data_IF_461533161307
#
_entry.id   IF_461533161307
#
_cell.length_a   1.000
_cell.length_b   1.000
_cell.length_c   1.000
_cell.angle_alpha   90.00
_cell.angle_beta   90.00
_cell.angle_gamma   90.00
#
_symmetry.space_group_name_H-M   'P 1'
#
loop_
_entity.id
_entity.type
_entity.pdbx_description
1 polymer ?
#
# COMPACT_ATOMS: atom_id res chain seq x y z
N UNK A 1 9.51 13.91 12.07
CA UNK A 1 8.69 12.77 12.40
C UNK A 1 8.74 11.67 12.10
N UNK A 2 9.31 10.79 11.90
CA UNK A 2 9.86 9.21 11.49
C UNK A 2 8.41 8.58 10.73
N UNK A 3 9.49 7.69 9.46
CA UNK A 3 8.10 7.03 9.12
C UNK A 3 7.68 5.99 9.93
N UNK A 4 8.53 5.25 10.56
CA UNK A 4 8.21 4.31 12.02
C UNK A 4 7.23 4.70 13.05
N UNK A 5 7.16 6.26 13.33
CA UNK A 5 6.53 6.55 14.32
C UNK A 5 5.42 6.81 13.97
N UNK A 6 5.11 6.99 11.98
CA UNK A 6 3.94 7.74 11.83
C UNK A 6 2.87 6.24 11.39
N UNK A 7 3.60 5.04 10.74
CA UNK A 7 3.48 3.86 10.56
C UNK A 7 2.82 3.40 12.03
N UNK A 8 3.65 3.27 13.04
CA UNK A 8 2.75 3.22 14.39
C UNK A 8 1.75 3.52 14.74
N UNK A 9 1.36 4.59 14.84
CA UNK A 9 0.11 5.61 15.04
C UNK A 9 -0.86 5.01 13.59
N UNK A 10 -0.84 5.08 12.70
CA UNK A 10 -1.95 4.95 11.88
C UNK A 10 -2.46 3.55 12.00
N UNK A 11 -1.36 2.66 12.14
CA UNK A 11 -2.10 1.07 12.32
C UNK A 11 -2.39 1.03 14.37
N UNK A 12 -2.12 1.37 15.29
CA UNK A 12 -2.81 1.66 16.31
C UNK A 12 -4.30 2.37 16.11
N UNK A 13 -4.47 3.46 15.81
CA UNK A 13 -5.88 4.19 15.35
C UNK A 13 -6.38 3.05 14.27
N UNK A 14 -6.16 2.16 13.59
CA UNK A 14 -7.15 0.62 13.33
C UNK A 14 -7.79 -0.15 13.86
N UNK A 15 -8.90 -0.37 13.65
CA UNK A 15 -9.30 -1.44 14.00
C UNK A 15 -8.91 -2.64 14.28
N UNK A 16 -8.51 -3.38 15.49
CA UNK A 16 -7.83 -4.70 15.35
C UNK A 16 -7.81 -5.52 14.26
N UNK A 17 -8.78 -5.56 13.81
CA UNK A 17 -9.10 -6.80 12.22
C UNK A 17 -8.27 -5.98 11.35
N UNK A 18 -8.47 -4.74 11.08
CA UNK A 18 -7.86 -4.23 9.71
C UNK A 18 -6.37 -4.23 9.89
N UNK A 19 -5.53 -4.53 11.05
CA UNK A 19 -3.97 -3.78 11.15
C UNK A 19 -3.24 -4.66 10.13
N UNK A 20 -3.77 -6.30 10.47
CA UNK A 20 -2.69 -6.86 9.64
C UNK A 20 -3.12 -6.83 7.72
N UNK A 21 -4.19 -6.22 7.08
CA UNK A 21 -4.38 -5.71 5.90
C UNK A 21 -3.95 -4.43 5.67
N UNK A 22 -3.80 -3.46 6.32
CA UNK A 22 -3.37 -2.04 6.56
C UNK A 22 -1.77 -2.14 6.94
N UNK A 23 -0.91 -2.83 7.67
CA UNK A 23 0.84 -3.42 7.35
C UNK A 23 0.53 -4.04 5.69
N UNK A 24 0.32 -4.72 5.50
CA UNK A 24 0.28 -5.15 4.16
C UNK A 24 0.20 -4.11 2.87
N UNK A 25 -0.88 -3.56 3.65
CA UNK A 25 -0.69 -2.18 2.03
C UNK A 25 0.80 -1.11 2.34
N UNK A 26 0.74 -1.35 3.70
CA UNK A 26 1.81 0.06 3.59
C UNK A 26 3.17 -0.35 3.29
N UNK A 27 3.47 -1.85 3.72
CA UNK A 27 4.51 -2.48 2.96
C UNK A 27 4.49 -2.28 1.75
N UNK A 28 3.47 -2.16 1.11
CA UNK A 28 3.60 -2.67 -0.64
C UNK A 28 3.74 -1.32 -1.11
N UNK A 29 3.10 -0.38 -0.61
CA UNK A 29 3.14 1.45 -1.00
C UNK A 29 5.08 1.54 -0.98
N UNK A 30 5.06 1.24 0.51
CA UNK A 30 6.53 1.57 0.71
C UNK A 30 7.66 0.98 -0.25
N UNK A 31 7.51 -0.36 -0.15
CA UNK A 31 8.27 -1.39 -1.88
C UNK A 31 7.88 -0.26 -2.98
N UNK A 32 6.70 -0.25 -3.66
CA UNK A 32 6.28 0.32 -4.91
C UNK A 32 7.07 1.68 -5.08
N UNK A 33 6.91 2.49 -3.82
CA UNK A 33 7.84 3.44 -3.94
C UNK A 33 9.72 3.57 -4.36
N UNK A 34 9.69 2.79 -3.21
CA UNK A 34 11.16 2.63 -3.25
C UNK A 34 11.44 2.09 -5.20
N UNK A 35 11.05 1.12 -5.61
CA UNK A 35 11.16 0.42 -6.99
C UNK A 35 11.22 1.91 -7.92
N UNK A 36 10.25 2.82 -7.85
CA UNK A 36 9.99 3.87 -8.31
C UNK A 36 11.18 4.73 -8.36
N UNK A 37 11.48 5.22 -7.36
CA UNK A 37 13.04 6.00 -7.09
C UNK A 37 14.09 5.09 -7.53
N UNK A 38 14.18 4.27 -7.33
CA UNK A 38 15.36 3.33 -8.14
C UNK A 38 15.09 3.80 -9.86
N UNK A 39 14.20 3.43 -10.27
CA UNK A 39 14.04 3.41 -11.63
C UNK A 39 14.32 5.21 -11.92
N UNK A 40 13.92 6.04 -11.12
CA UNK A 40 14.51 7.02 -11.48
C UNK A 40 15.46 7.80 -11.81
N UNK A 41 16.56 6.98 -10.29
CA UNK A 41 17.79 7.33 -10.39
C UNK A 41 18.85 6.42 -11.07
N UNK A 42 18.21 5.18 -11.35
CA UNK A 42 19.39 4.50 -12.52
C UNK A 42 18.72 4.34 -13.62
N UNK A 43 17.80 4.65 -14.24
CA UNK A 43 17.35 4.38 -15.54
C UNK A 43 16.78 5.42 -16.13
N UNK A 44 17.31 6.61 -15.23
CA UNK A 44 16.84 8.11 -15.55
C UNK A 44 15.27 8.65 -15.54
N UNK A 45 14.35 7.40 -15.61
CA UNK A 45 12.86 7.48 -15.51
C UNK A 45 12.59 8.79 -14.55
N UNK A 46 10.95 9.78 -15.24
CA UNK A 46 11.03 10.78 -14.54
C UNK A 46 9.82 10.16 -13.59
N UNK A 47 9.67 10.87 -12.16
CA UNK A 47 8.89 11.06 -11.22
C UNK A 47 7.67 11.17 -11.41
N UNK A 48 6.76 10.17 -11.32
CA UNK A 48 5.49 9.84 -11.91
C UNK A 48 4.25 9.34 -10.62
N UNK A 49 4.18 10.13 -9.97
CA UNK A 49 3.09 9.44 -9.33
C UNK A 49 1.64 8.77 -9.94
N UNK A 50 1.32 8.87 -10.99
CA UNK A 50 0.20 7.82 -11.61
C UNK A 50 0.83 6.31 -11.92
N UNK A 51 2.08 6.36 -12.57
CA UNK A 51 2.49 5.17 -12.56
C UNK A 51 2.54 4.45 -11.63
N UNK A 52 3.19 5.06 -10.11
CA UNK A 52 3.06 4.34 -8.73
C UNK A 52 2.09 4.05 -8.60
N UNK A 53 0.90 4.73 -8.76
CA UNK A 53 -0.80 4.70 -8.18
C UNK A 53 -1.23 3.38 -8.92
N UNK A 54 -0.54 3.41 -10.44
CA UNK A 54 -1.29 2.31 -10.91
C UNK A 54 -0.65 0.48 -10.58
N UNK A 55 0.74 1.05 -10.34
CA UNK A 55 1.67 0.09 -9.90
C UNK A 55 1.27 -0.45 -8.14
N UNK A 56 0.63 0.44 -7.53
CA UNK A 56 -0.01 -0.07 -6.22
C UNK A 56 -1.07 -0.87 -6.72
N UNK A 57 -1.89 -0.40 -7.14
CA UNK A 57 -3.44 -0.88 -7.38
C UNK A 57 -3.07 -2.00 -8.09
N UNK A 58 -2.58 -2.51 -9.21
CA UNK A 58 -2.12 -3.70 -10.20
C UNK A 58 -1.18 -4.92 -9.03
N UNK A 59 -0.11 -4.24 -8.23
CA UNK A 59 0.16 -5.19 -7.09
C UNK A 59 -0.80 -5.46 -5.75
N UNK A 60 -1.35 -4.60 -5.46
CA UNK A 60 -2.37 -5.13 -4.59
C UNK A 60 -3.66 -5.75 -4.68
N UNK A 61 -3.77 -6.32 -6.34
CA UNK A 61 -4.77 -6.71 -6.64
C UNK A 61 -4.24 -8.42 -7.20
N UNK A 62 -3.01 -8.21 -7.44
CA UNK A 62 -2.13 -9.57 -7.46
C UNK A 62 -2.40 -10.25 -6.02
N UNK A 63 -2.09 -9.48 -5.36
CA UNK A 63 -1.59 -10.36 -3.28
C UNK A 63 -2.81 -10.55 -3.42
N UNK A 64 -3.86 -9.78 -3.79
CA UNK A 64 -5.52 -10.30 -3.10
C UNK A 64 -5.86 -11.85 -4.16
N UNK A 65 -5.44 -11.70 -5.53
CA UNK A 65 -5.54 -13.17 -6.25
C UNK A 65 -4.75 -14.04 -5.88
N UNK A 66 -4.04 -13.91 -5.22
CA UNK A 66 -2.45 -14.50 -4.52
C UNK A 66 -2.86 -15.62 -3.20
N UNK A 67 -3.59 -14.87 -2.82
CA UNK A 67 -4.89 -15.13 -1.40
C UNK A 67 -4.48 -14.37 -0.37
N UNK A 68 -3.82 -12.97 -0.63
CA UNK A 68 -3.79 -11.78 0.55
C UNK A 68 -4.97 -11.63 1.53
N UNK A 69 -5.75 -12.15 1.83
CA UNK A 69 -7.16 -12.05 2.18
C UNK A 69 -7.78 -10.85 3.20
N UNK A 70 -6.37 -10.76 4.21
CA UNK A 70 -6.37 -9.51 5.06
C UNK A 70 -6.83 -8.38 4.29
N UNK A 71 -5.18 -8.00 3.45
CA UNK A 71 -5.64 -6.85 2.16
C UNK A 71 -6.67 -7.00 1.24
N UNK A 72 -7.47 -8.07 0.88
CA UNK A 72 -8.74 -8.13 0.11
C UNK A 72 -9.57 -7.43 1.17
N UNK A 73 -9.75 -7.69 2.68
CA UNK A 73 -11.06 -7.74 3.24
C UNK A 73 -10.81 -5.98 3.67
N UNK A 74 -9.64 -5.28 3.44
CA UNK A 74 -9.21 -3.96 3.67
C UNK A 74 -9.87 -3.30 2.62
N UNK A 75 -9.66 -3.31 1.55
CA UNK A 75 -9.75 -3.11 0.56
C UNK A 75 -11.01 -2.96 -0.59
N UNK A 76 -12.15 -4.19 0.41
CA UNK A 76 -13.45 -4.20 0.12
C UNK A 76 -14.07 -3.51 0.78
N UNK A 77 -13.47 -3.03 1.94
CA UNK A 77 -13.90 -2.26 3.60
C UNK A 77 -13.70 -0.76 3.03
N UNK A 78 -12.60 -0.36 2.29
CA UNK A 78 -12.81 0.87 1.65
C UNK A 78 -13.44 1.12 0.21
N UNK A 79 -13.68 0.45 -0.58
CA UNK A 79 -14.75 0.70 -1.27
C UNK A 79 -16.33 0.28 -1.19
N UNK A 80 -16.92 -0.02 0.18
CA UNK A 80 -18.28 -0.09 0.53
C UNK A 80 -18.44 1.30 0.50
N UNK A 81 -19.45 2.13 0.22
CA UNK A 81 -20.45 3.45 0.22
C UNK A 81 -20.64 3.54 1.99
N UNK A 82 -20.05 4.45 2.73
CA UNK A 82 -19.98 4.66 3.71
C UNK A 82 -21.46 4.78 4.34
N UNK A 83 -21.92 3.65 5.01
CA UNK A 83 -23.70 3.46 5.45
C UNK A 83 -23.46 4.63 6.24
#
# INVERSE_FOLDING_TARGET
MSFSASWGRVIRAAPKELRKGLNSLIILVAWEIWKHRNSCVFEGALPNTQVLLQAITNESTLWCLAGASKLRELLARSLAPAS
#
